data_IF_497903657638
#
_entry.id   IF_497903657638
#
_cell.length_a   1.000
_cell.length_b   1.000
_cell.length_c   1.000
_cell.angle_alpha   90.00
_cell.angle_beta   90.00
_cell.angle_gamma   90.00
#
_symmetry.space_group_name_H-M   'P 1'
#
loop_
_entity.id
_entity.type
_entity.pdbx_description
1 polymer ?
#
# COMPACT_ATOMS: atom_id res chain seq x y z
N UNK A 1 1.42 0.87 -13.47
CA UNK A 1 1.04 0.16 -12.50
C UNK A 1 1.89 1.02 -11.45
N UNK A 2 1.66 1.23 -10.34
CA UNK A 2 2.10 2.07 -9.36
C UNK A 2 3.91 1.20 -9.03
N UNK A 3 4.98 2.21 -8.98
CA UNK A 3 6.26 2.06 -8.97
C UNK A 3 6.89 3.04 -8.05
N UNK A 4 6.43 4.04 -7.48
CA UNK A 4 6.34 5.09 -6.81
C UNK A 4 5.52 5.10 -5.82
N UNK A 5 5.75 5.61 -4.52
CA UNK A 5 4.99 6.18 -3.20
C UNK A 5 5.83 6.82 -2.35
N UNK A 6 5.26 7.95 -1.70
CA UNK A 6 5.88 8.60 -0.48
C UNK A 6 5.17 7.78 0.65
N UNK A 7 5.80 7.28 1.85
CA UNK A 7 6.22 7.08 2.84
C UNK A 7 5.25 8.04 3.93
N UNK A 8 5.19 7.76 5.54
CA UNK A 8 4.66 9.24 6.48
C UNK A 8 5.73 9.57 6.64
N UNK A 9 5.80 10.44 7.31
CA UNK A 9 6.77 11.47 7.72
C UNK A 9 6.52 11.05 9.32
N UNK A 10 8.13 11.19 10.01
CA UNK A 10 8.08 10.90 11.72
C UNK A 10 7.05 11.27 12.14
N UNK A 11 6.69 12.82 11.77
CA UNK A 11 5.67 13.37 13.15
C UNK A 11 4.13 13.46 12.69
N UNK A 12 4.19 12.05 11.67
CA UNK A 12 2.82 11.18 11.39
C UNK A 12 2.43 10.10 11.73
N UNK A 13 3.37 10.01 12.49
CA UNK A 13 3.39 7.88 13.74
C UNK A 13 1.87 8.30 14.13
N UNK A 14 1.48 9.49 14.90
CA UNK A 14 0.83 9.49 15.90
C UNK A 14 -0.85 9.64 14.99
N UNK A 15 -0.59 9.92 13.73
CA UNK A 15 -1.91 10.16 13.07
C UNK A 15 -1.92 8.70 12.70
N UNK A 16 -1.01 8.06 12.68
CA UNK A 16 -1.38 5.91 12.16
C UNK A 16 -1.81 5.49 12.97
N UNK A 17 -1.41 5.79 14.20
CA UNK A 17 -1.77 4.83 15.68
C UNK A 17 -3.25 5.45 16.12
N UNK A 18 -3.67 6.17 15.73
CA UNK A 18 -5.07 6.85 15.79
C UNK A 18 -6.07 6.40 14.69
N UNK A 19 -5.41 5.82 13.55
CA UNK A 19 -6.51 5.18 12.80
C UNK A 19 -6.51 3.74 13.04
N UNK A 20 -5.21 3.15 13.31
CA UNK A 20 -5.59 2.37 13.66
C UNK A 20 -6.39 1.57 15.18
N UNK A 21 -6.44 2.48 15.74
CA UNK A 21 -6.57 2.89 17.37
C UNK A 21 -5.61 1.55 17.85
N UNK A 22 -4.71 2.08 17.36
CA UNK A 22 -3.45 1.18 18.21
C UNK A 22 -2.29 1.44 17.86
N UNK A 23 -1.61 1.34 19.69
CA UNK A 23 0.29 1.60 18.74
C UNK A 23 0.64 1.32 18.02
N UNK A 24 1.87 0.96 17.52
CA UNK A 24 2.60 0.25 16.52
C UNK A 24 4.07 0.32 17.14
N UNK A 25 4.86 -0.38 17.26
CA UNK A 25 5.85 -0.33 17.27
C UNK A 25 7.12 -0.76 15.69
N UNK A 26 8.12 -0.40 15.74
CA UNK A 26 9.35 -0.98 14.56
C UNK A 26 9.00 0.13 13.53
N UNK A 27 8.46 1.27 13.80
CA UNK A 27 8.30 2.34 12.51
C UNK A 27 9.22 2.83 12.29
N UNK A 28 10.06 2.91 10.64
CA UNK A 28 10.77 3.91 10.73
C UNK A 28 10.26 4.66 9.57
N UNK A 29 10.38 5.48 9.59
CA UNK A 29 9.84 6.29 8.29
C UNK A 29 10.61 6.53 6.90
N UNK A 30 9.92 6.27 6.21
CA UNK A 30 10.81 6.50 4.40
C UNK A 30 10.60 7.78 3.86
N UNK A 31 10.72 8.43 3.37
CA UNK A 31 9.86 9.59 1.94
C UNK A 31 9.57 9.26 1.00
N UNK A 32 10.81 8.26 0.54
CA UNK A 32 10.46 7.39 -0.91
C UNK A 32 10.62 6.16 -1.07
N UNK A 33 9.56 5.42 -1.91
CA UNK A 33 9.63 4.05 -1.87
C UNK A 33 9.84 3.50 -3.47
N UNK A 34 10.26 2.83 -4.03
CA UNK A 34 10.45 2.49 -5.36
C UNK A 34 10.29 0.79 -5.04
N UNK A 35 9.99 0.11 -6.25
CA UNK A 35 10.23 -1.25 -6.10
C UNK A 35 11.13 -1.68 -5.87
N UNK A 36 12.13 -2.69 -5.18
CA UNK A 36 12.96 -3.32 -4.35
C UNK A 36 14.08 -2.43 -3.14
N UNK A 37 12.88 -1.08 -3.18
CA UNK A 37 13.24 -0.47 -1.75
C UNK A 37 12.64 -0.89 -0.47
N UNK A 38 13.48 -0.82 0.71
CA UNK A 38 12.50 -1.50 1.94
C UNK A 38 11.48 -0.58 2.64
N UNK A 39 10.32 -0.56 2.99
CA UNK A 39 9.19 0.02 3.77
C UNK A 39 8.63 -0.45 5.01
N UNK A 40 8.12 0.46 6.05
CA UNK A 40 7.52 0.16 6.90
C UNK A 40 6.25 -0.69 6.56
N UNK A 41 5.84 -1.75 7.32
CA UNK A 41 4.70 -2.21 6.24
C UNK A 41 3.82 -2.94 7.72
N UNK A 42 2.56 -2.88 8.02
CA UNK A 42 2.14 -3.05 9.41
C UNK A 42 1.02 -4.40 8.77
N UNK A 43 2.12 -5.57 9.84
CA UNK A 43 1.19 -6.55 10.43
C UNK A 43 0.44 -6.97 11.32
N UNK A 44 -0.45 -7.80 11.32
CA UNK A 44 -0.97 -8.20 12.54
C UNK A 44 -0.16 -8.88 13.39
N UNK A 45 0.81 -9.49 14.57
CA UNK A 45 1.22 -10.16 16.03
C UNK A 45 0.32 -9.57 17.18
N UNK A 46 0.21 -11.34 16.82
CA UNK A 46 -0.63 -11.79 18.23
C UNK A 46 -1.74 -10.88 18.50
N UNK A 47 -2.14 -10.16 19.65
CA UNK A 47 -3.27 -8.59 19.61
C UNK A 47 -2.73 -7.75 19.48
N UNK A 48 -1.55 -7.18 18.72
CA UNK A 48 -0.39 -5.87 18.36
C UNK A 48 -0.68 -5.88 16.96
N UNK A 49 -0.47 -4.40 16.59
CA UNK A 49 0.25 -4.13 14.92
C UNK A 49 1.43 -3.80 15.08
N UNK A 50 2.20 -4.22 14.22
CA UNK A 50 3.61 -4.35 13.92
C UNK A 50 4.20 -3.59 13.01
N UNK A 51 4.91 -2.50 12.89
CA UNK A 51 5.79 -2.12 11.40
C UNK A 51 6.94 -3.03 11.12
N UNK A 52 7.34 -3.53 10.09
CA UNK A 52 8.15 -4.38 10.21
C UNK A 52 8.79 -4.24 8.63
N UNK A 53 10.33 -3.75 8.69
CA UNK A 53 10.83 -3.54 7.27
C UNK A 53 10.94 -4.72 6.41
N UNK A 54 9.81 -4.29 5.11
CA UNK A 54 9.70 -5.68 4.68
C UNK A 54 10.37 -4.71 3.08
N UNK A 55 11.15 -5.89 1.93
CA UNK A 55 11.02 -5.01 0.73
C UNK A 55 10.23 -5.40 -0.04
N UNK A 56 9.67 -4.71 -1.21
CA UNK A 56 9.35 -3.99 -2.41
C UNK A 56 9.17 -4.95 -3.56
N UNK A 57 8.30 -5.79 -3.58
CA UNK A 57 8.90 -7.10 -4.71
C UNK A 57 8.84 -8.00 -4.38
N UNK A 58 7.89 -9.16 -4.77
CA UNK A 58 8.41 -10.65 -4.85
C UNK A 58 9.30 -11.07 -5.49
N UNK A 59 10.18 -11.94 -5.75
CA UNK A 59 10.93 -12.85 -6.10
C UNK A 59 9.96 -13.61 -6.78
N UNK A 60 9.98 -13.99 -8.20
CA UNK A 60 9.42 -14.97 -9.14
C UNK A 60 10.24 -15.80 -9.97
N UNK A 61 9.96 -17.00 -10.32
CA UNK A 61 10.97 -17.86 -11.21
C UNK A 61 10.82 -17.88 -12.69
N UNK A 62 9.39 -17.01 -13.11
CA UNK A 62 9.66 -17.08 -14.45
C UNK A 62 9.95 -15.57 -14.88
N UNK A 63 10.51 -14.64 -13.82
CA UNK A 63 10.82 -13.02 -14.46
C UNK A 63 11.89 -12.45 -13.57
N UNK A 64 12.83 -11.92 -14.09
CA UNK A 64 14.12 -11.33 -13.31
C UNK A 64 13.80 -9.93 -12.47
N UNK A 65 12.64 -9.74 -13.26
CA UNK A 65 12.09 -8.29 -12.47
C UNK A 65 11.55 -9.01 -11.38
N UNK A 66 11.47 -8.21 -10.35
CA UNK A 66 9.93 -8.45 -9.05
C UNK A 66 9.20 -8.36 -8.84
N UNK A 67 8.20 -9.43 -9.02
CA UNK A 67 6.30 -8.93 -8.55
C UNK A 67 6.20 -7.89 -7.93
N UNK A 68 5.48 -6.35 -8.19
CA UNK A 68 5.54 -5.90 -7.27
C UNK A 68 3.95 -5.17 -7.10
N UNK A 69 3.25 -5.59 -7.97
CA UNK A 69 2.02 -5.47 -7.69
C UNK A 69 0.81 -6.43 -8.27
N UNK A 70 0.01 -6.84 -7.56
CA UNK A 70 -0.86 -7.51 -7.57
C UNK A 70 -2.26 -7.13 -7.77
N UNK A 71 -3.19 -7.70 -9.11
CA UNK A 71 -4.73 -7.40 -9.19
C UNK A 71 -5.31 -7.88 -7.92
N UNK A 72 -6.39 -7.06 -7.59
CA UNK A 72 -6.82 -7.24 -6.94
C UNK A 72 -8.47 -7.69 -7.12
N UNK A 73 -8.87 -7.98 -8.63
CA UNK A 73 -9.75 -8.86 -9.33
C UNK A 73 -9.39 -10.37 -9.11
N UNK A 74 -8.03 -10.89 -9.34
CA UNK A 74 -7.29 -11.83 -9.62
C UNK A 74 -6.87 -12.37 -8.54
N UNK A 75 -6.87 -11.57 -7.37
CA UNK A 75 -5.74 -12.35 -6.47
C UNK A 75 -6.38 -13.60 -5.76
N UNK A 76 -7.61 -13.97 -5.70
CA UNK A 76 -8.54 -15.13 -4.83
C UNK A 76 -8.08 -16.15 -5.82
N UNK A 77 -7.20 -16.18 -7.24
CA UNK A 77 -7.61 -17.32 -8.33
C UNK A 77 -6.32 -17.47 -8.47
N UNK A 78 -5.33 -15.97 -8.43
CA UNK A 78 -4.02 -16.91 -9.61
C UNK A 78 -3.18 -17.68 -7.97
N UNK A 79 -2.26 -18.52 -8.79
CA UNK A 79 -1.49 -19.42 -7.82
C UNK A 79 -0.42 -18.73 -7.12
N UNK A 80 -0.21 -17.61 -7.46
CA UNK A 80 1.16 -17.03 -7.14
C UNK A 80 0.75 -16.19 -5.98
N UNK A 81 -0.71 -15.88 -5.77
CA UNK A 81 -1.68 -15.17 -4.49
C UNK A 81 -2.18 -15.87 -3.39
N UNK A 82 -2.83 -16.61 -4.27
CA UNK A 82 -3.89 -17.71 -3.11
C UNK A 82 -3.33 -18.41 -1.70
N UNK A 83 -1.83 -18.75 -1.81
CA UNK A 83 -1.28 -19.21 -0.93
C UNK A 83 -1.13 -18.41 0.31
N UNK A 84 -0.73 -17.44 0.36
CA UNK A 84 -0.41 -15.61 0.75
C UNK A 84 -1.78 -15.05 1.44
N UNK A 85 -2.97 -15.61 1.24
CA UNK A 85 -4.49 -14.57 1.58
C UNK A 85 -4.66 -14.39 2.85
N UNK A 86 -3.74 -15.13 3.85
CA UNK A 86 -3.85 -15.00 5.37
C UNK A 86 -2.54 -14.13 5.45
N UNK A 87 -1.57 -13.75 4.63
CA UNK A 87 -0.59 -13.04 5.01
C UNK A 87 -1.04 -11.09 4.39
N UNK A 88 -1.78 -10.73 4.74
CA UNK A 88 -2.31 -9.13 4.24
C UNK A 88 -1.34 -8.57 5.29
N UNK A 89 -1.47 -7.22 4.86
CA UNK A 89 -0.49 -6.21 5.16
C UNK A 89 -1.05 -4.79 4.82
N UNK A 90 -0.83 -3.88 5.50
CA UNK A 90 -0.86 -2.10 5.37
C UNK A 90 0.09 -1.55 4.95
N UNK A 91 0.15 -0.84 3.92
CA UNK A 91 1.26 -0.11 3.21
C UNK A 91 1.32 1.46 3.55
N UNK A 92 2.08 1.86 4.31
CA UNK A 92 1.91 2.96 4.77
C UNK A 92 2.23 4.04 3.87
N UNK A 93 1.03 5.23 3.53
CA UNK A 93 1.26 5.66 2.14
C UNK A 93 0.79 7.38 2.90
N UNK A 94 1.18 8.51 2.04
CA UNK A 94 1.12 9.87 2.35
C UNK A 94 0.27 10.53 0.27
N UNK A 95 1.03 9.57 -0.46
CA UNK A 95 1.02 9.60 -1.79
C UNK A 95 1.12 8.32 -2.84
N UNK A 96 1.18 8.38 -4.02
CA UNK A 96 1.26 7.41 -4.83
C UNK A 96 1.71 8.26 -6.08
N UNK A 97 2.28 7.74 -7.31
CA UNK A 97 2.49 8.38 -8.62
C UNK A 97 1.73 7.63 -9.81
N UNK A 98 0.88 7.97 -10.54
CA UNK A 98 0.93 6.99 -11.63
C UNK A 98 0.54 7.85 -12.82
N UNK A 99 0.87 7.31 -14.03
CA UNK A 99 0.84 7.91 -15.07
C UNK A 99 1.44 9.55 -15.05
N UNK A 100 2.73 9.66 -14.47
CA UNK A 100 3.65 10.24 -14.12
C UNK A 100 2.88 11.84 -13.58
N UNK A 101 1.26 11.57 -12.58
CA UNK A 101 0.79 12.40 -11.69
C UNK A 101 0.99 11.94 -10.32
N UNK A 102 1.38 12.42 -9.39
CA UNK A 102 1.58 12.62 -8.16
C UNK A 102 0.02 12.73 -7.11
N UNK A 103 -0.59 12.37 -6.44
CA UNK A 103 -2.16 11.88 -5.41
C UNK A 103 -1.90 11.71 -4.43
N UNK A 104 -2.43 12.36 -3.50
CA UNK A 104 -2.56 12.35 -2.12
C UNK A 104 -4.11 12.57 -1.80
N UNK A 105 -4.66 12.37 -0.44
CA UNK A 105 -5.72 12.61 0.18
C UNK A 105 -5.42 14.23 0.82
N UNK A 106 -6.81 14.67 1.01
CA UNK A 106 -6.64 15.96 1.33
C UNK A 106 -5.83 16.28 2.52
N UNK A 107 -4.99 17.58 2.91
CA UNK A 107 -4.10 17.75 3.96
C UNK A 107 -3.37 16.98 3.73
N UNK A 108 -2.71 16.08 2.60
CA UNK A 108 -1.63 15.17 2.96
C UNK A 108 -1.80 14.19 4.25
N UNK A 109 -2.71 13.84 4.36
CA UNK A 109 -2.98 12.81 5.54
C UNK A 109 -2.67 11.33 5.08
N UNK A 110 -1.88 10.91 6.36
CA UNK A 110 -1.81 9.18 5.87
C UNK A 110 -2.73 8.25 5.59
N UNK A 111 -2.40 7.81 4.86
CA UNK A 111 -3.60 6.69 4.32
C UNK A 111 -2.99 5.26 4.43
N UNK A 112 -3.67 4.21 4.04
CA UNK A 112 -2.91 2.99 3.50
C UNK A 112 -3.47 1.93 2.30
N UNK A 113 -2.62 1.38 1.93
CA UNK A 113 -2.73 0.96 0.81
C UNK A 113 -3.03 -0.77 0.73
N UNK A 114 -3.55 -1.68 0.66
CA UNK A 114 -3.60 -3.16 0.88
C UNK A 114 -2.42 -3.66 -0.30
N UNK A 115 -1.60 -4.52 0.83
CA UNK A 115 -0.70 -5.13 -0.01
C UNK A 115 -0.78 -7.31 0.99
N UNK A 116 0.24 -7.91 0.43
CA UNK A 116 0.50 -9.58 0.91
C UNK A 116 1.63 -9.12 0.97
N UNK A 117 2.27 -9.93 1.61
CA UNK A 117 3.82 -10.33 2.52
C UNK A 117 3.64 -11.49 2.13
N UNK A 118 5.38 -11.93 1.95
CA UNK A 118 5.78 -13.12 2.16
C UNK A 118 6.82 -13.17 3.11
N UNK A 119 7.57 -14.41 3.34
CA UNK A 119 9.20 -14.88 3.91
C UNK A 119 9.49 -15.37 2.59
N UNK A 120 10.77 -14.36 2.26
CA UNK A 120 11.96 -15.42 0.64
C UNK A 120 12.76 -15.49 1.83
N UNK A 121 13.74 -16.03 1.40
CA UNK A 121 15.71 -16.57 1.85
C UNK A 121 16.44 -14.96 2.06
N UNK A 122 16.26 -14.37 1.00
CA UNK A 122 16.67 -12.61 1.22
C UNK A 122 15.57 -11.82 1.98
N UNK A 123 14.84 -12.15 3.20
CA UNK A 123 13.86 -11.53 3.86
C UNK A 123 12.98 -11.30 3.55
N UNK A 124 11.91 -10.98 4.18
CA UNK A 124 10.21 -10.48 4.31
C UNK A 124 10.37 -9.50 2.86
N UNK A 125 8.87 -9.69 2.30
CA UNK A 125 8.41 -8.74 1.10
C UNK A 125 7.00 -8.75 0.57
N UNK A 126 6.92 -7.46 0.00
CA UNK A 126 5.23 -7.29 0.07
C UNK A 126 5.03 -7.05 -1.49
N UNK A 127 4.20 -7.36 -1.87
CA UNK A 127 3.48 -6.68 -3.45
C UNK A 127 2.04 -5.77 -2.76
N UNK A 128 2.21 -4.76 -3.79
CA UNK A 128 0.78 -3.95 -3.40
C UNK A 128 -0.31 -4.10 -4.62
N UNK A 129 -0.92 -3.93 -3.67
CA UNK A 129 -2.69 -4.60 -4.56
C UNK A 129 -2.86 -3.21 -5.27
N UNK A 130 -3.78 -3.31 -6.62
CA UNK A 130 -3.79 -2.52 -7.89
C UNK A 130 -5.48 -2.93 -8.03
N UNK A 131 -6.14 -1.67 -8.31
CA UNK A 131 -7.66 -1.87 -8.99
C UNK A 131 -8.02 -1.09 -9.97
N UNK A 132 -8.82 -1.21 -10.79
CA UNK A 132 -9.55 0.06 -11.00
C UNK A 132 -9.71 1.78 -11.01
N UNK A 133 -8.96 2.44 -11.35
CA UNK A 133 -9.06 3.81 -10.83
C UNK A 133 -10.69 4.64 -10.50
N UNK A 134 -10.10 5.58 -9.40
CA UNK A 134 -11.59 6.24 -9.71
C UNK A 134 -11.15 7.87 -10.29
N UNK A 135 -11.94 8.42 -10.41
CA UNK A 135 -12.33 9.45 -11.27
C UNK A 135 -11.16 10.72 -11.44
N UNK A 136 -10.27 10.58 -10.29
CA UNK A 136 -8.98 11.25 -9.90
C UNK A 136 -8.16 10.55 -10.84
N UNK A 137 -8.03 9.70 -10.98
CA UNK A 137 -7.08 8.72 -11.24
C UNK A 137 -7.14 8.36 -13.14
N UNK A 138 -8.06 8.06 -13.03
CA UNK A 138 -8.65 7.45 -14.12
C UNK A 138 -8.19 8.37 -15.96
N UNK A 139 -8.39 9.83 -15.71
CA UNK A 139 -7.55 10.52 -16.97
C UNK A 139 -6.31 9.72 -16.85
N UNK A 140 -5.46 9.64 -15.88
CA UNK A 140 -3.54 9.24 -16.53
C UNK A 140 -3.12 8.02 -15.95
N UNK A 141 -4.03 7.27 -15.51
CA UNK A 141 -3.85 5.31 -15.75
C UNK A 141 -5.24 4.81 -15.68
N UNK A 142 -5.15 3.87 -16.49
CA UNK A 142 -6.02 2.48 -15.91
C UNK A 142 -5.83 2.14 -14.66
N UNK A 143 -5.03 1.93 -14.04
CA UNK A 143 -4.90 0.99 -12.69
C UNK A 143 -4.79 2.19 -11.47
N UNK A 144 -4.74 2.01 -10.09
CA UNK A 144 -4.57 3.08 -9.00
C UNK A 144 -3.92 1.69 -7.85
N UNK A 145 -3.33 1.97 -7.12
CA UNK A 145 -2.97 1.19 -5.75
C UNK A 145 -4.59 0.85 -5.39
N UNK A 146 -5.01 0.00 -4.79
CA UNK A 146 -5.76 -0.50 -3.64
C UNK A 146 -5.79 0.82 -2.43
N UNK A 147 -6.92 1.54 -2.35
CA UNK A 147 -6.76 2.56 -1.22
C UNK A 147 -7.34 1.59 -0.08
N UNK A 148 -7.60 1.41 1.03
CA UNK A 148 -8.36 0.88 1.96
C UNK A 148 -9.34 2.76 2.74
N UNK A 149 -9.93 2.41 2.99
CA UNK A 149 -10.64 3.24 4.17
C UNK A 149 -10.51 2.85 5.45
N UNK A 150 -10.49 4.12 6.22
CA UNK A 150 -9.64 3.65 7.91
C UNK A 150 -10.19 2.56 8.46
N UNK A 151 -11.89 2.73 8.29
CA UNK A 151 -13.09 1.40 9.03
C UNK A 151 -12.20 0.12 8.69
N UNK A 152 -11.10 0.24 7.53
CA UNK A 152 -11.28 -1.41 6.80
C UNK A 152 -9.99 -1.90 7.30
N UNK A 153 -9.02 -1.35 7.98
CA UNK A 153 -8.12 -1.21 8.01
C UNK A 153 -8.25 -2.81 8.73
N UNK A 154 -8.68 -3.08 10.22
CA UNK A 154 -8.57 -4.03 11.04
C UNK A 154 -8.93 -5.31 10.54
N UNK A 155 -10.54 -5.21 9.29
CA UNK A 155 -11.07 -6.43 8.73
C UNK A 155 -10.23 -6.64 7.75
N UNK A 156 -9.49 -5.45 6.78
CA UNK A 156 -8.44 -6.23 5.92
C UNK A 156 -7.09 -6.90 6.47
N UNK A 157 -6.41 -6.81 7.79
CA UNK A 157 -5.42 -7.49 8.36
C UNK A 157 -6.31 -8.67 9.04
N UNK A 158 -7.31 -8.59 9.60
CA UNK A 158 -7.55 -9.65 10.41
C UNK A 158 -8.82 -10.29 10.35
N UNK A 159 -9.95 -9.97 9.57
CA UNK A 159 -11.55 -10.00 9.16
C UNK A 159 -11.72 -10.68 7.91
N UNK A 160 -12.92 -10.32 7.19
CA UNK A 160 -13.39 -10.75 5.97
C UNK A 160 -13.41 -10.30 5.10
N UNK A 161 -11.90 -10.05 4.06
CA UNK A 161 -11.36 -9.29 3.13
C UNK A 161 -12.03 -9.59 2.18
N UNK A 162 -12.62 -10.35 1.46
CA UNK A 162 -13.62 -10.64 0.45
C UNK A 162 -14.26 -9.57 0.28
N UNK A 163 -15.14 -9.00 1.55
CA UNK A 163 -16.00 -8.07 1.22
C UNK A 163 -15.28 -6.74 0.79
N UNK A 164 -13.91 -6.36 1.10
CA UNK A 164 -13.29 -4.84 1.07
C UNK A 164 -12.76 -5.51 -0.21
N UNK A 165 -11.91 -6.61 -1.30
CA UNK A 165 -11.80 -6.64 -2.51
C UNK A 165 -12.90 -5.80 -3.65
N UNK A 166 -14.26 -6.38 -3.01
CA UNK A 166 -15.12 -5.19 -3.84
C UNK A 166 -15.24 -4.10 -4.08
N UNK A 167 -14.95 -3.45 -2.57
CA UNK A 167 -15.21 -2.10 -2.50
C UNK A 167 -14.24 -1.24 -1.88
N UNK A 168 -13.53 -1.14 -2.82
CA UNK A 168 -12.11 -0.19 -2.81
C UNK A 168 -12.59 0.89 -2.30
N UNK A 169 -11.74 2.02 -2.05
CA UNK A 169 -11.93 3.55 -1.48
C UNK A 169 -11.83 4.02 -2.91
N UNK A 170 -13.02 4.56 -3.44
CA UNK A 170 -13.20 5.17 -4.57
C UNK A 170 -13.40 6.54 -4.49
N UNK A 171 -13.18 7.35 -3.05
CA UNK A 171 -13.00 8.94 -3.13
C UNK A 171 -12.22 9.63 -3.62
N UNK A 172 -12.33 10.60 -3.88
CA UNK A 172 -11.28 12.23 -4.85
C UNK A 172 -10.33 11.82 -4.15
N UNK A 173 -9.16 11.81 -4.93
CA UNK A 173 -7.51 12.04 -4.51
C UNK A 173 -7.33 13.66 -5.05
N UNK A 174 -6.49 14.45 -4.52
CA UNK A 174 -5.76 15.46 -4.84
C UNK A 174 -4.81 15.00 -5.55
N UNK A 175 -4.67 16.07 -6.70
CA UNK A 175 -3.58 15.88 -7.62
C UNK A 175 -2.25 16.69 -6.99
N UNK A 176 -1.37 16.57 -6.76
CA UNK A 176 0.01 17.26 -6.82
C UNK A 176 0.51 18.12 -7.84
N UNK A 177 0.29 19.00 -8.56
CA UNK A 177 0.97 20.03 -8.86
C UNK A 177 2.16 21.33 -8.53
N UNK A 178 3.22 20.44 -8.83
CA UNK A 178 4.34 21.21 -8.59
C UNK A 178 3.87 22.85 -9.09
N UNK A 179 4.56 23.88 -7.85
CA UNK A 179 3.93 25.68 -8.68
C UNK A 179 5.04 25.63 -9.53
N UNK A 180 5.04 26.31 -10.76
CA UNK A 180 6.12 26.41 -11.64
C UNK A 180 7.25 27.41 -10.67
N UNK A 181 8.17 27.18 -10.84
CA UNK A 181 9.38 28.15 -10.29
C UNK A 181 9.24 29.95 -10.73
N UNK A 182 8.95 30.83 -9.90
CA UNK A 182 8.86 31.38 -11.00
C UNK A 182 10.61 32.20 -10.68
N UNK A 183 11.15 31.95 -11.79
CA UNK A 183 12.50 32.97 -12.17
C UNK A 183 11.67 33.81 -12.37
#
# INVERSE_FOLDING_TARGET
MCTDYEGPKPEQKAEIERKLRQEITGFVPRARIRPTDCAPIVVPEEDAYVCREMRWGWQVPWDKAPLVNAKSETLTTLPTFKPHLDQRCLILSRSFKEGGAQFHQPDWTVFCLAGLWRDEPSGSRFVMLTTTPNESVAPFHARMPFVLRTEQYADWLRGDFFKILTTPDKSPLEKFQPQPELF
#
